data_IF_159084631798
#
_entry.id   IF_159084631798
#
_cell.length_a   1.000
_cell.length_b   1.000
_cell.length_c   1.000
_cell.angle_alpha   90.00
_cell.angle_beta   90.00
_cell.angle_gamma   90.00
#
_symmetry.space_group_name_H-M   'P 1'
#
loop_
_entity.id
_entity.type
_entity.pdbx_description
1 polymer ?
#
# COMPACT_ATOMS: atom_id res chain seq x y z
N UNK A 1 -0.89 -15.73 -19.47
CA UNK A 1 0.11 -15.23 -18.92
C UNK A 1 0.57 -13.64 -18.03
N UNK A 2 -0.49 -13.13 -18.95
CA UNK A 2 -0.41 -11.58 -18.78
C UNK A 2 -1.34 -11.34 -17.42
N UNK A 3 -2.51 -12.11 -17.08
CA UNK A 3 -3.28 -11.77 -15.52
C UNK A 3 -2.04 -12.21 -14.73
N UNK A 4 -1.30 -13.35 -14.75
CA UNK A 4 -0.40 -13.69 -14.02
C UNK A 4 0.75 -12.60 -13.59
N UNK A 5 1.18 -12.19 -14.44
CA UNK A 5 2.14 -11.17 -14.22
C UNK A 5 1.30 -10.04 -13.76
N UNK A 6 -0.30 -9.64 -13.99
CA UNK A 6 -0.34 -8.49 -13.14
C UNK A 6 -1.15 -8.63 -11.71
N UNK A 7 -0.90 -9.89 -11.19
CA UNK A 7 -1.61 -10.32 -10.04
C UNK A 7 0.00 -10.38 -8.84
N UNK A 8 1.27 -10.65 -9.71
CA UNK A 8 2.33 -10.75 -8.85
C UNK A 8 2.82 -9.38 -8.49
N UNK A 9 2.02 -8.41 -9.38
CA UNK A 9 3.01 -7.10 -9.06
C UNK A 9 1.60 -6.32 -8.27
N UNK A 10 0.65 -6.55 -8.59
CA UNK A 10 -0.38 -6.12 -6.91
C UNK A 10 -0.07 -7.06 -5.85
N UNK A 11 0.84 -7.77 -5.68
CA UNK A 11 0.91 -8.81 -4.82
C UNK A 11 2.46 -8.21 -4.13
N UNK A 12 2.72 -7.76 -4.85
CA UNK A 12 4.70 -6.85 -4.31
C UNK A 12 3.87 -5.88 -3.98
N UNK A 13 3.11 -5.05 -4.96
CA UNK A 13 2.15 -3.39 -4.65
C UNK A 13 1.87 -3.57 -3.01
N UNK A 14 0.84 -4.88 -2.54
CA UNK A 14 0.39 -4.70 -1.57
C UNK A 14 1.86 -4.98 -0.65
N UNK A 15 2.60 -5.69 -0.51
CA UNK A 15 3.71 -5.90 0.25
C UNK A 15 4.34 -4.99 0.46
N UNK A 16 5.22 -4.33 -0.41
CA UNK A 16 5.84 -3.20 -0.17
C UNK A 16 4.74 -1.85 0.38
N UNK A 17 3.70 -1.65 0.55
CA UNK A 17 2.83 -1.11 1.02
C UNK A 17 2.76 -1.23 2.52
N UNK A 18 2.31 -2.50 3.10
CA UNK A 18 2.43 -3.19 3.95
C UNK A 18 3.63 -3.02 4.87
N UNK A 19 4.92 -3.14 4.28
CA UNK A 19 6.07 -2.93 5.10
C UNK A 19 6.57 -0.96 5.21
N UNK A 20 5.66 -0.46 4.25
CA UNK A 20 6.36 1.00 4.39
C UNK A 20 4.92 1.09 6.12
N UNK A 21 3.97 0.78 6.30
CA UNK A 21 2.85 0.93 7.19
C UNK A 21 3.96 0.10 8.83
N UNK A 22 4.54 -0.48 8.46
CA UNK A 22 5.16 -1.28 9.99
C UNK A 22 6.19 -1.21 9.89
N UNK A 23 6.96 -0.18 9.02
CA UNK A 23 8.05 0.60 9.42
C UNK A 23 7.89 1.45 10.15
N UNK A 24 6.47 3.29 9.65
CA UNK A 24 6.09 3.75 10.12
C UNK A 24 5.52 3.09 11.63
N UNK A 25 4.91 2.01 12.28
CA UNK A 25 4.65 1.59 13.28
C UNK A 25 5.30 1.99 13.93
N UNK A 26 7.14 0.89 13.83
CA UNK A 26 7.93 0.83 14.48
C UNK A 26 8.97 1.44 14.84
N UNK A 27 8.44 3.20 14.51
CA UNK A 27 9.35 4.29 14.71
C UNK A 27 9.02 4.56 16.31
N UNK A 28 9.81 4.24 17.04
CA UNK A 28 9.16 3.99 18.57
C UNK A 28 9.73 5.03 19.39
N UNK A 29 10.18 6.27 18.46
CA UNK A 29 10.51 7.38 19.35
C UNK A 29 9.56 8.51 19.16
N UNK A 30 8.75 8.33 18.59
CA UNK A 30 7.14 9.30 18.50
C UNK A 30 6.05 8.65 18.99
N UNK A 31 5.73 9.19 19.94
CA UNK A 31 4.79 8.93 20.53
C UNK A 31 3.84 10.40 21.04
N UNK A 32 2.72 10.20 20.15
CA UNK A 32 1.66 11.22 20.38
C UNK A 32 1.07 11.20 21.66
N UNK A 33 1.07 11.92 23.00
CA UNK A 33 0.43 11.83 24.23
C UNK A 33 0.29 10.42 24.72
N UNK A 34 1.53 9.96 24.45
CA UNK A 34 2.09 8.22 25.08
C UNK A 34 1.13 7.00 24.55
N UNK A 35 0.90 7.27 23.56
CA UNK A 35 0.11 6.31 22.48
C UNK A 35 0.54 6.99 21.41
N UNK A 36 0.48 4.90 20.68
CA UNK A 36 1.38 4.90 19.53
C UNK A 36 -0.12 5.40 18.26
N UNK A 37 0.76 5.83 17.52
CA UNK A 37 0.06 6.73 16.05
C UNK A 37 1.40 6.38 14.90
N UNK A 38 0.57 4.85 14.28
CA UNK A 38 1.64 4.67 12.43
C UNK A 38 1.29 6.07 11.77
N UNK A 39 0.16 6.52 11.95
CA UNK A 39 -0.18 7.39 10.57
C UNK A 39 0.00 9.09 11.22
N UNK A 40 0.17 9.22 12.35
CA UNK A 40 0.62 10.42 12.47
C UNK A 40 2.63 10.70 12.58
N UNK A 41 3.02 9.61 13.10
CA UNK A 41 4.57 9.22 12.81
C UNK A 41 4.78 9.44 11.27
N UNK A 42 4.52 8.83 10.56
CA UNK A 42 4.50 8.77 8.88
C UNK A 42 4.17 10.12 8.56
N UNK A 43 3.60 11.13 9.22
CA UNK A 43 3.02 12.14 8.66
C UNK A 43 4.08 13.08 9.28
N UNK A 44 4.82 12.97 10.32
CA UNK A 44 6.22 13.68 10.68
C UNK A 44 7.44 13.25 10.12
N UNK A 45 7.59 12.34 9.48
CA UNK A 45 8.69 11.28 8.79
C UNK A 45 7.88 11.84 6.88
N UNK A 46 7.39 12.92 7.02
CA UNK A 46 7.05 13.85 5.56
C UNK A 46 7.16 12.27 4.69
N UNK A 47 6.32 11.83 5.03
CA UNK A 47 6.36 9.54 4.24
C UNK A 47 4.70 9.87 3.67
N UNK A 48 3.82 10.83 4.11
CA UNK A 48 2.49 10.83 3.33
C UNK A 48 2.12 11.07 2.08
N UNK A 49 3.28 11.56 1.41
CA UNK A 49 3.18 11.74 -0.24
C UNK A 49 3.02 10.39 -0.89
N UNK A 50 4.11 9.50 0.04
CA UNK A 50 4.35 8.22 -0.09
C UNK A 50 3.40 6.95 0.09
N UNK A 51 2.82 7.39 0.94
CA UNK A 51 1.29 6.73 0.93
C UNK A 51 -0.14 6.73 -0.29
N UNK A 52 -0.14 7.80 -0.12
CA UNK A 52 -1.15 8.40 -0.81
C UNK A 52 -0.48 7.56 -2.76
N UNK A 53 0.78 7.84 -3.12
CA UNK A 53 0.92 7.18 -4.24
C UNK A 53 0.72 5.73 -4.27
N UNK A 54 1.68 4.89 -3.25
CA UNK A 54 1.29 3.61 -3.38
C UNK A 54 -0.56 2.93 -2.84
N UNK A 55 -1.10 3.99 -2.11
CA UNK A 55 -2.53 3.89 -2.22
C UNK A 55 -2.85 3.58 -3.67
N UNK A 56 -2.80 4.76 -4.15
CA UNK A 56 -3.19 5.19 -5.83
C UNK A 56 -2.99 3.72 -6.73
N UNK A 57 -1.23 3.49 -6.82
CA UNK A 57 -1.26 2.00 -7.44
C UNK A 57 -1.82 0.83 -6.95
N UNK A 58 -2.20 0.87 -5.98
CA UNK A 58 -2.72 -0.57 -4.95
C UNK A 58 -4.47 -0.52 -6.18
N UNK A 59 -4.70 0.76 -5.79
CA UNK A 59 -6.31 0.92 -6.32
C UNK A 59 -6.65 0.81 -7.99
N UNK A 60 -5.35 1.55 -8.62
CA UNK A 60 -5.37 1.08 -10.18
C UNK A 60 -5.13 -0.35 -10.62
N UNK A 61 -3.97 -0.94 -9.60
CA UNK A 61 -3.97 -2.39 -9.51
C UNK A 61 -4.82 -3.29 -9.51
N UNK A 62 -6.11 -2.57 -8.40
CA UNK A 62 -7.50 -3.45 -8.15
C UNK A 62 -8.51 -3.94 -9.02
N UNK A 63 -8.59 -2.38 -9.57
CA UNK A 63 -9.32 -2.08 -10.65
C UNK A 63 -8.97 -2.60 -11.92
N UNK A 64 -7.72 -3.01 -12.57
CA UNK A 64 -7.60 -3.84 -13.63
C UNK A 64 -7.70 -5.40 -13.12
N UNK A 65 -7.10 -5.65 -11.80
CA UNK A 65 -7.17 -6.91 -11.68
C UNK A 65 -9.05 -7.28 -11.63
N UNK A 66 -10.06 -6.53 -11.16
CA UNK A 66 -11.29 -6.56 -11.76
C UNK A 66 -12.10 -6.67 -12.76
N UNK A 67 -10.99 -5.87 -13.37
CA UNK A 67 -11.60 -6.09 -14.79
C UNK A 67 -11.04 -7.12 -15.77
N UNK A 68 -9.91 -7.90 -15.38
CA UNK A 68 -9.23 -8.86 -15.93
C UNK A 68 -10.09 -10.09 -15.47
N UNK A 69 -10.81 -10.15 -14.21
CA UNK A 69 -11.42 -11.46 -13.55
C UNK A 69 -13.17 -11.26 -14.32
N UNK A 70 -13.56 -10.12 -14.65
CA UNK A 70 -14.83 -10.14 -15.94
C UNK A 70 -14.58 -10.34 -17.14
N UNK A 71 -13.28 -9.90 -17.80
CA UNK A 71 -13.06 -10.21 -19.00
C UNK A 71 -12.62 -11.77 -19.33
N UNK A 72 -13.22 -12.76 -18.85
CA UNK A 72 -12.70 -14.28 -18.71
C UNK A 72 -14.20 -14.68 -19.36
N UNK A 73 -15.03 -13.86 -19.88
CA UNK A 73 -16.29 -14.48 -20.74
C UNK A 73 -16.27 -14.15 -22.52
N UNK A 74 -14.91 -14.55 -22.47
CA UNK A 74 -15.18 -14.89 -24.41
C UNK A 74 -13.68 -16.36 -24.37
#
# INVERSE_FOLDING_TARGET
MKKVILGSAMILAGIISIAQVLAGSMANEWTVNGEFSSLWNISQYGLMPTIYIFAGIAIIGFVLAAWGLIDKKD
#
